data_IF_146978057732
#
_entry.id   IF_146978057732
#
_cell.length_a   1.000
_cell.length_b   1.000
_cell.length_c   1.000
_cell.angle_alpha   90.00
_cell.angle_beta   90.00
_cell.angle_gamma   90.00
#
_symmetry.space_group_name_H-M   'P 1'
#
loop_
_entity.id
_entity.type
_entity.pdbx_description
1 polymer ?
#
# COMPACT_ATOMS: atom_id res chain seq x y z
N UNK A 1 -2.33 -15.18 -12.55
CA UNK A 1 -3.29 -14.70 -11.73
C UNK A 1 -2.98 -13.10 -12.84
N UNK A 2 -4.82 -13.42 -13.76
CA UNK A 2 -5.05 -12.08 -14.27
C UNK A 2 -5.89 -11.30 -13.36
N UNK A 3 -5.04 -9.66 -13.77
CA UNK A 3 -5.54 -8.79 -12.73
C UNK A 3 -6.77 -8.00 -13.87
N UNK A 4 -7.95 -7.88 -13.03
CA UNK A 4 -9.35 -7.15 -12.93
C UNK A 4 -9.00 -5.69 -13.52
N UNK A 5 -8.91 -5.08 -14.42
CA UNK A 5 -8.81 -3.50 -15.10
C UNK A 5 -10.03 -3.04 -14.08
N UNK A 6 -9.23 -1.97 -13.82
CA UNK A 6 -10.15 -0.96 -12.50
C UNK A 6 -10.15 -1.62 -11.09
N UNK A 7 -9.74 -2.47 -10.45
CA UNK A 7 -9.37 -2.99 -9.63
C UNK A 7 -7.93 -2.23 -8.32
N UNK A 8 -8.39 -1.19 -7.69
CA UNK A 8 -7.52 -0.46 -6.97
C UNK A 8 -7.49 -1.30 -5.62
N UNK A 9 -8.35 -1.55 -5.33
CA UNK A 9 -9.12 -2.09 -3.98
C UNK A 9 -8.18 -3.28 -4.06
N UNK A 10 -8.09 -4.17 -5.12
CA UNK A 10 -7.21 -5.61 -5.31
C UNK A 10 -5.56 -5.20 -4.91
N UNK A 11 -4.91 -3.58 -5.22
CA UNK A 11 -3.96 -3.66 -4.66
C UNK A 11 -3.17 -3.43 -3.56
N UNK A 12 -2.28 -4.48 -3.27
CA UNK A 12 -2.25 -4.28 -1.23
C UNK A 12 -0.54 -3.47 -1.45
N UNK A 13 -0.18 -2.73 -2.58
CA UNK A 13 0.68 -1.69 -2.35
C UNK A 13 0.43 -0.55 -1.84
N UNK A 14 -0.98 -0.20 -2.11
CA UNK A 14 -1.29 1.15 -1.77
C UNK A 14 -1.22 1.33 -0.35
N UNK A 15 -1.30 0.17 0.46
CA UNK A 15 -1.15 0.31 1.77
C UNK A 15 -0.15 0.35 1.87
N UNK A 16 1.26 0.58 1.50
CA UNK A 16 2.76 -0.02 1.71
C UNK A 16 2.73 1.51 1.28
N UNK A 17 2.20 2.10 0.37
CA UNK A 17 2.59 3.72 -0.21
C UNK A 17 2.09 4.73 0.62
N UNK A 18 1.28 3.96 1.61
CA UNK A 18 0.34 5.43 2.82
C UNK A 18 1.16 4.82 3.80
N UNK A 19 1.74 3.76 3.72
CA UNK A 19 2.70 3.90 5.10
C UNK A 19 4.63 4.46 5.16
N UNK A 20 4.98 4.52 3.82
CA UNK A 20 6.18 5.09 3.65
C UNK A 20 5.89 6.53 3.31
N UNK A 21 4.71 7.34 2.98
CA UNK A 21 4.18 8.19 2.76
C UNK A 21 3.99 9.17 4.29
N UNK A 22 3.49 8.23 5.65
CA UNK A 22 3.73 8.51 6.79
C UNK A 22 4.39 8.55 7.13
N UNK A 23 5.97 7.90 7.36
CA UNK A 23 6.91 7.72 7.39
C UNK A 23 8.10 8.85 7.45
N UNK A 24 7.53 9.60 6.32
CA UNK A 24 8.30 10.44 5.15
C UNK A 24 7.54 11.58 5.67
N UNK A 25 6.53 11.88 5.75
CA UNK A 25 5.69 12.74 6.67
C UNK A 25 6.13 13.49 7.79
N UNK A 26 6.36 12.33 8.74
CA UNK A 26 7.04 12.99 10.26
C UNK A 26 8.23 12.92 10.57
N UNK A 27 8.96 13.07 9.10
CA UNK A 27 10.39 13.80 9.11
C UNK A 27 10.27 14.97 8.40
N UNK A 28 9.33 16.02 8.28
CA UNK A 28 9.34 17.14 7.97
C UNK A 28 9.94 17.40 6.32
N UNK A 29 9.61 16.74 5.64
CA UNK A 29 11.09 17.07 4.79
C UNK A 29 10.25 18.61 4.28
N UNK A 30 11.09 19.50 3.86
CA UNK A 30 10.76 20.57 3.17
C UNK A 30 10.96 21.19 1.66
N UNK A 31 12.23 20.26 0.80
CA UNK A 31 12.82 20.44 -0.40
C UNK A 31 12.50 18.88 -0.98
N UNK A 32 12.59 18.74 -1.94
CA UNK A 32 11.89 17.74 -2.70
C UNK A 32 13.15 16.53 -2.96
N UNK A 33 15.22 17.05 -2.48
CA UNK A 33 15.55 16.34 -2.42
C UNK A 33 15.87 15.03 -0.79
N UNK A 34 15.21 16.53 -0.07
CA UNK A 34 14.80 15.56 1.39
C UNK A 34 13.65 14.90 1.16
N UNK A 35 12.48 14.46 0.64
CA UNK A 35 11.42 13.53 0.11
C UNK A 35 11.98 12.20 -0.41
N UNK A 36 13.12 12.18 -1.49
CA UNK A 36 13.93 11.54 -2.08
C UNK A 36 14.50 10.78 -1.09
N UNK A 37 15.55 11.61 -0.37
CA UNK A 37 16.54 10.58 0.53
C UNK A 37 16.01 9.98 1.75
N UNK A 38 14.29 10.54 1.73
CA UNK A 38 13.59 10.25 3.05
C UNK A 38 12.98 8.86 3.01
N UNK A 39 12.43 9.06 1.33
CA UNK A 39 11.94 7.77 0.54
C UNK A 39 13.07 6.54 0.82
N UNK A 40 13.92 6.76 0.33
CA UNK A 40 14.94 5.86 0.42
C UNK A 40 15.11 4.88 1.54
N UNK A 41 15.33 5.88 2.25
CA UNK A 41 15.83 5.91 4.07
C UNK A 41 15.24 4.98 4.26
N UNK A 42 13.56 5.25 4.49
CA UNK A 42 12.43 4.68 5.17
C UNK A 42 11.80 3.78 4.39
N UNK A 43 12.07 3.07 3.40
CA UNK A 43 11.90 2.16 2.51
C UNK A 43 12.76 1.26 2.98
N UNK A 44 14.44 1.18 2.88
CA UNK A 44 15.03 0.41 3.41
C UNK A 44 14.67 0.04 5.15
N UNK A 45 13.91 0.95 5.78
CA UNK A 45 13.68 0.41 7.02
C UNK A 45 12.30 -0.52 7.42
N UNK A 46 11.77 -0.60 5.83
CA UNK A 46 10.83 -1.49 5.73
C UNK A 46 10.73 -3.15 6.17
N UNK A 47 10.46 -3.54 7.52
CA UNK A 47 10.87 -5.34 7.37
C UNK A 47 9.75 -6.04 6.81
N UNK A 48 10.02 -7.38 6.48
CA UNK A 48 9.05 -8.01 5.96
C UNK A 48 7.39 -7.96 6.37
N UNK A 49 7.45 -8.25 7.94
CA UNK A 49 6.16 -8.09 8.64
C UNK A 49 5.70 -6.85 8.53
N UNK A 50 5.84 -6.00 7.98
CA UNK A 50 4.88 -4.80 7.58
C UNK A 50 4.38 -4.94 6.45
N UNK A 51 5.10 -5.30 5.38
CA UNK A 51 4.53 -5.70 3.80
C UNK A 51 3.50 -7.02 3.99
N UNK A 52 3.96 -7.66 5.14
CA UNK A 52 2.60 -8.90 5.74
C UNK A 52 1.73 -8.39 6.17
N UNK A 53 1.35 -7.62 7.05
CA UNK A 53 -0.17 -7.05 7.48
C UNK A 53 -0.35 -5.97 6.71
N UNK A 54 -0.30 -5.86 5.75
CA UNK A 54 -0.80 -5.12 4.46
C UNK A 54 -1.62 -5.85 3.25
N UNK A 55 -0.66 -7.25 2.84
CA UNK A 55 -0.40 -8.05 1.59
C UNK A 55 -1.48 -9.42 2.45
N UNK A 56 -0.75 -9.42 3.83
CA UNK A 56 -1.81 -10.84 3.97
C UNK A 56 -3.24 -11.24 3.84
N UNK A 57 -4.09 -9.56 3.95
CA UNK A 57 -5.40 -9.99 3.38
C UNK A 57 -5.91 -9.93 2.42
N UNK A 58 -4.84 -10.16 1.33
CA UNK A 58 -5.71 -10.37 -0.47
C UNK A 58 -6.65 -11.03 -0.66
N UNK A 59 -6.61 -12.50 0.35
CA UNK A 59 -8.08 -13.36 0.33
C UNK A 59 -9.23 -12.66 0.53
N UNK A 60 -9.57 -11.68 1.71
CA UNK A 60 -10.61 -11.12 2.40
C UNK A 60 -10.77 -10.13 1.20
N UNK A 61 -9.86 -9.44 0.18
CA UNK A 61 -9.90 -8.64 -0.84
C UNK A 61 -11.13 -8.90 -2.18
N UNK A 62 -10.25 -10.22 -2.00
CA UNK A 62 -10.97 -10.81 -3.25
C UNK A 62 -12.21 -11.78 -2.82
N UNK A 63 -12.34 -11.94 -1.79
CA UNK A 63 -14.04 -12.58 -1.22
C UNK A 63 -14.76 -11.38 -1.39
N UNK A 64 -14.44 -10.28 -0.74
CA UNK A 64 -15.06 -8.83 -0.67
C UNK A 64 -15.40 -8.75 -2.24
N UNK A 65 -14.97 -8.71 -3.30
CA UNK A 65 -14.90 -8.11 -4.69
C UNK A 65 -15.89 -9.68 -5.36
N UNK A 66 -15.68 -10.58 -5.00
CA UNK A 66 -17.24 -11.94 -5.38
C UNK A 66 -18.31 -11.31 -4.79
N UNK A 67 -18.14 -11.00 -3.32
CA UNK A 67 -19.62 -10.60 -2.38
C UNK A 67 -20.50 -9.17 -3.20
N UNK A 68 -19.54 -8.40 -3.75
CA UNK A 68 -20.42 -7.87 -4.56
C UNK A 68 -20.25 -7.44 -5.94
N UNK A 69 -20.05 -8.75 -6.69
CA UNK A 69 -20.32 -9.34 -7.64
C UNK A 69 -19.58 -8.14 -8.81
N UNK A 70 -18.01 -7.82 -8.49
CA UNK A 70 -17.19 -6.95 -8.90
C UNK A 70 -17.18 -5.73 -8.53
N UNK A 71 -17.98 -5.68 -8.22
CA UNK A 71 -17.95 -3.83 -7.74
C UNK A 71 -17.16 -3.42 -6.43
N UNK A 72 -16.95 -1.72 -6.31
CA UNK A 72 -16.14 -1.06 -5.56
C UNK A 72 -16.19 -2.23 -4.03
N UNK A 73 -15.17 -2.11 -3.11
CA UNK A 73 -14.91 -2.76 -2.11
C UNK A 73 -14.97 -1.36 -0.87
N UNK A 74 -14.69 -1.73 0.62
CA UNK A 74 -14.12 -0.52 1.63
C UNK A 74 -12.25 -0.71 1.02
N UNK A 75 -11.88 -1.27 0.51
CA UNK A 75 -10.17 -1.96 0.82
C UNK A 75 -9.47 -1.30 -0.37
#
# INVERSE_FOLDING_TARGET
MEWPANSPDLNPIENVWRLLKGRIQRRFPTTKEEVRQYAEEEWEKLEPEEFEKYTGNMRERCLAVIAADGGPTKY
#
